data_IF_133306369559
#
_entry.id   IF_133306369559
#
_cell.length_a   1.000
_cell.length_b   1.000
_cell.length_c   1.000
_cell.angle_alpha   90.00
_cell.angle_beta   90.00
_cell.angle_gamma   90.00
#
_symmetry.space_group_name_H-M   'P 1'
#
loop_
_entity.id
_entity.type
_entity.pdbx_description
1 polymer ?
#
# COMPACT_ATOMS: atom_id res chain seq x y z
N UNK A 1 25.99 47.93 -26.63
CA UNK A 1 26.01 47.50 -27.42
C UNK A 1 26.77 46.01 -26.46
N UNK A 2 26.57 45.21 -25.88
CA UNK A 2 27.17 43.98 -25.92
C UNK A 2 27.11 43.54 -24.22
N UNK A 3 26.28 43.05 -23.30
CA UNK A 3 26.36 42.55 -22.46
C UNK A 3 26.89 41.18 -22.36
N UNK A 4 27.70 41.16 -21.04
CA UNK A 4 28.40 39.58 -21.16
C UNK A 4 27.38 38.96 -19.73
N UNK A 5 26.32 38.29 -20.03
CA UNK A 5 26.32 38.29 -18.97
C UNK A 5 27.41 36.33 -18.55
N UNK A 6 27.75 36.21 -17.03
CA UNK A 6 28.33 35.60 -16.46
C UNK A 6 27.33 34.25 -16.48
N UNK A 7 27.38 33.57 -16.50
CA UNK A 7 26.70 32.47 -15.95
C UNK A 7 27.15 31.55 -14.95
N UNK A 8 26.54 31.89 -13.97
CA UNK A 8 27.14 30.61 -12.49
C UNK A 8 26.59 29.31 -12.84
N UNK A 9 27.26 28.64 -13.10
CA UNK A 9 26.30 27.10 -13.64
C UNK A 9 26.83 26.76 -11.52
N UNK A 10 25.61 26.46 -10.70
CA UNK A 10 25.21 26.16 -9.62
C UNK A 10 25.66 24.66 -9.73
N UNK A 11 27.18 23.89 -9.40
CA UNK A 11 27.11 22.54 -9.15
C UNK A 11 26.14 21.88 -8.58
N UNK A 12 25.44 21.11 -8.93
CA UNK A 12 24.45 20.27 -7.85
C UNK A 12 25.48 19.36 -7.37
N UNK A 13 25.80 19.34 -6.45
CA UNK A 13 26.63 18.39 -5.24
C UNK A 13 25.15 17.19 -5.27
N UNK A 14 25.74 16.47 -5.99
CA UNK A 14 25.24 14.99 -5.70
C UNK A 14 25.36 14.27 -4.87
N UNK A 15 24.31 14.20 -3.96
CA UNK A 15 24.10 13.77 -2.84
C UNK A 15 24.09 12.01 -2.76
N UNK A 16 25.21 11.02 -1.84
CA UNK A 16 26.09 10.02 -2.59
C UNK A 16 25.18 8.95 -2.02
N UNK A 17 24.44 8.23 -2.99
CA UNK A 17 23.57 7.49 -2.89
C UNK A 17 24.26 6.23 -1.84
N UNK A 18 23.81 5.90 -0.20
CA UNK A 18 24.27 4.97 0.19
C UNK A 18 23.81 3.55 -0.44
N UNK A 19 25.08 2.78 -0.41
CA UNK A 19 25.31 1.45 -1.61
C UNK A 19 24.27 0.56 -0.29
N UNK A 20 22.98 0.26 -0.27
CA UNK A 20 22.65 -0.42 0.44
C UNK A 20 20.95 -0.79 0.21
N UNK A 21 20.98 -1.06 -1.58
CA UNK A 21 19.62 -1.86 -2.07
C UNK A 21 19.46 -2.94 -0.94
N UNK A 22 18.27 -3.27 -0.66
CA UNK A 22 17.57 -4.56 -0.06
C UNK A 22 17.14 -5.03 -1.64
N UNK A 23 18.17 -5.82 -1.76
CA UNK A 23 17.36 -6.77 -3.71
C UNK A 23 17.61 -8.16 -3.08
N UNK A 24 16.71 -9.32 -3.44
CA UNK A 24 15.57 -9.85 -2.69
C UNK A 24 16.19 -11.62 -3.34
N UNK A 25 17.27 -11.64 -4.42
CA UNK A 25 17.31 -12.76 -4.53
C UNK A 25 18.10 -13.53 -3.41
N UNK A 26 17.73 -15.09 -3.08
CA UNK A 26 17.74 -15.67 -2.36
C UNK A 26 17.04 -15.39 -0.69
N UNK A 27 16.69 -14.51 -0.31
CA UNK A 27 15.71 -13.86 1.34
C UNK A 27 14.62 -14.46 1.24
N UNK A 28 14.33 -14.81 -0.07
CA UNK A 28 12.47 -15.08 -0.29
C UNK A 28 12.11 -16.24 0.50
N UNK A 29 13.20 -17.41 0.21
CA UNK A 29 12.69 -18.13 1.14
C UNK A 29 12.68 -18.32 3.03
N UNK A 30 13.59 -18.03 3.36
CA UNK A 30 13.57 -16.99 4.65
C UNK A 30 12.99 -16.12 5.03
N UNK A 31 12.88 -15.09 4.32
CA UNK A 31 11.50 -13.99 4.93
C UNK A 31 10.28 -15.19 5.14
N UNK A 32 9.72 -16.03 4.18
CA UNK A 32 9.02 -16.71 4.33
C UNK A 32 8.98 -17.27 6.01
N UNK A 33 9.97 -18.17 6.04
CA UNK A 33 10.04 -18.78 6.78
C UNK A 33 10.23 -17.99 8.04
N UNK A 34 10.23 -17.23 8.22
CA UNK A 34 10.20 -15.49 9.23
C UNK A 34 8.80 -15.60 9.26
N UNK A 35 8.18 -14.82 8.58
CA UNK A 35 6.84 -14.50 8.10
C UNK A 35 6.27 -15.58 8.79
N UNK A 36 6.13 -16.94 8.73
CA UNK A 36 4.81 -18.03 9.14
C UNK A 36 6.07 -18.47 10.55
N UNK A 37 6.90 -18.57 10.97
CA UNK A 37 7.31 -19.40 12.11
C UNK A 37 6.36 -18.87 13.74
N UNK A 38 5.96 -19.55 14.65
CA UNK A 38 5.54 -19.62 15.84
C UNK A 38 6.66 -19.51 16.74
N UNK A 39 7.88 -19.17 16.50
CA UNK A 39 8.99 -19.11 17.51
C UNK A 39 9.51 -17.51 17.97
N UNK A 40 9.68 -16.84 19.07
CA UNK A 40 10.49 -15.39 18.78
C UNK A 40 11.21 -15.08 18.07
N UNK A 41 10.99 -14.10 16.88
CA UNK A 41 11.92 -13.79 15.92
C UNK A 41 13.66 -12.79 16.95
N UNK A 42 14.57 -12.51 16.53
CA UNK A 42 15.53 -11.94 17.25
C UNK A 42 14.95 -10.70 16.34
N UNK A 43 16.01 -9.71 16.83
CA UNK A 43 16.23 -8.25 16.35
C UNK A 43 16.57 -8.29 14.61
N UNK A 44 17.91 -8.58 14.32
CA UNK A 44 17.78 -9.18 13.31
C UNK A 44 17.09 -9.69 12.18
N UNK A 45 16.71 -10.42 12.66
CA UNK A 45 15.24 -11.36 11.64
C UNK A 45 13.62 -10.42 11.92
N UNK A 46 13.93 -9.99 12.71
CA UNK A 46 12.62 -8.85 12.62
C UNK A 46 12.47 -7.28 11.35
N UNK A 47 13.84 -7.04 12.10
CA UNK A 47 14.16 -6.09 10.95
C UNK A 47 14.13 -6.48 9.33
N UNK A 48 14.77 -7.50 9.33
CA UNK A 48 15.06 -8.16 7.94
C UNK A 48 13.52 -8.38 7.20
N UNK A 49 12.38 -9.07 8.39
CA UNK A 49 11.21 -8.89 8.15
C UNK A 49 10.33 -7.79 7.47
N UNK A 50 10.22 -7.08 8.73
CA UNK A 50 10.31 -5.34 8.45
C UNK A 50 10.43 -4.87 6.77
N UNK A 51 11.74 -4.67 6.94
CA UNK A 51 12.34 -4.16 5.64
C UNK A 51 11.94 -5.00 3.63
N UNK A 52 11.47 -6.35 4.43
CA UNK A 52 11.13 -6.54 2.89
C UNK A 52 9.45 -6.07 2.25
N UNK A 53 8.97 -5.15 3.83
CA UNK A 53 7.62 -4.73 3.61
C UNK A 53 7.56 -3.70 2.55
N UNK A 54 9.05 -2.93 2.45
CA UNK A 54 9.06 -1.28 1.74
C UNK A 54 9.82 -2.00 0.70
N UNK A 55 9.82 -1.08 -0.53
CA UNK A 55 10.83 -0.75 -1.35
C UNK A 55 11.58 -0.20 -1.03
N UNK A 56 11.40 0.91 -0.25
CA UNK A 56 12.12 1.65 0.34
C UNK A 56 11.85 2.32 1.71
N UNK A 57 12.87 2.29 3.02
CA UNK A 57 13.40 2.54 3.67
C UNK A 57 13.50 3.43 4.35
N UNK A 58 13.18 5.04 4.96
CA UNK A 58 13.66 5.70 5.29
C UNK A 58 13.89 6.51 6.62
N UNK A 59 14.93 6.39 7.79
CA UNK A 59 16.10 4.88 7.21
C UNK A 59 16.08 3.35 7.84
N UNK A 60 16.88 2.92 7.23
CA UNK A 60 16.88 1.28 7.66
C UNK A 60 17.81 1.55 9.36
N UNK A 61 18.31 2.44 9.73
CA UNK A 61 19.28 2.30 10.78
C UNK A 61 17.89 2.64 12.13
N UNK A 62 17.30 3.50 11.29
CA UNK A 62 16.30 4.28 12.43
C UNK A 62 15.39 2.88 12.94
N UNK A 63 15.14 2.33 11.98
CA UNK A 63 14.08 1.17 11.65
C UNK A 63 14.77 0.25 12.50
N UNK A 64 15.72 -0.15 13.00
CA UNK A 64 16.49 -0.98 13.49
C UNK A 64 16.57 -0.30 15.08
N UNK A 65 16.36 0.58 15.42
CA UNK A 65 17.04 1.07 16.48
C UNK A 65 15.32 1.19 17.37
N UNK A 66 14.42 1.24 16.55
CA UNK A 66 13.31 1.33 17.01
C UNK A 66 12.51 -0.01 17.57
N UNK A 67 12.77 -0.86 16.50
CA UNK A 67 12.33 -2.21 16.83
C UNK A 67 13.33 -2.52 18.36
N UNK A 68 14.33 -2.47 18.41
CA UNK A 68 15.02 -2.83 19.47
C UNK A 68 14.79 -1.88 20.96
N UNK A 69 14.22 -0.95 20.64
CA UNK A 69 14.21 -0.07 21.98
C UNK A 69 12.69 0.82 22.55
N UNK A 70 11.72 0.03 21.28
CA UNK A 70 10.47 0.48 21.77
C UNK A 70 9.62 -1.28 21.29
N UNK A 71 9.04 -1.74 22.33
CA UNK A 71 8.30 -2.82 22.26
C UNK A 71 7.06 -2.63 21.35
N UNK A 72 6.41 -2.01 21.48
CA UNK A 72 5.42 -1.94 20.53
C UNK A 72 5.45 -0.36 19.93
N UNK A 73 6.37 -0.82 18.67
CA UNK A 73 6.11 0.65 17.38
C UNK A 73 4.79 0.70 16.60
N UNK A 74 4.57 1.93 16.43
CA UNK A 74 3.33 2.26 16.03
C UNK A 74 3.61 2.32 14.65
N UNK A 75 2.98 1.56 13.30
CA UNK A 75 2.64 1.88 12.01
C UNK A 75 1.43 2.04 11.85
N UNK A 76 1.19 3.15 10.89
CA UNK A 76 -0.46 3.11 10.09
C UNK A 76 -0.25 3.27 8.67
N UNK A 77 -1.21 3.09 7.71
CA UNK A 77 -1.83 3.19 6.38
C UNK A 77 -2.90 3.56 6.81
N UNK A 78 -3.16 4.83 5.45
CA UNK A 78 -4.35 5.56 5.32
C UNK A 78 -4.85 5.35 3.98
N UNK A 79 -6.37 5.24 4.16
CA UNK A 79 -6.98 4.91 2.89
C UNK A 79 -8.05 5.68 2.95
N UNK A 80 -8.16 6.19 1.69
CA UNK A 80 -9.90 7.20 1.21
C UNK A 80 -11.10 6.11 0.81
N UNK A 81 -11.91 6.26 1.48
CA UNK A 81 -13.03 5.52 0.97
C UNK A 81 -13.70 5.76 0.04
N UNK A 82 -13.23 5.67 -1.42
CA UNK A 82 -13.56 5.77 -2.66
C UNK A 82 -14.39 4.83 -3.54
N UNK A 83 -15.03 4.05 -3.38
CA UNK A 83 -15.16 3.12 -3.92
C UNK A 83 -14.72 2.07 -3.76
N UNK A 84 -14.94 0.89 -4.63
CA UNK A 84 -14.67 -0.47 -4.42
C UNK A 84 -13.31 -0.79 -4.08
N UNK A 85 -13.01 -1.70 -2.73
CA UNK A 85 -11.39 -2.11 -2.28
C UNK A 85 -10.87 -3.13 -3.87
N UNK A 86 -9.40 -2.73 -4.21
CA UNK A 86 -8.77 -3.45 -5.24
C UNK A 86 -7.76 -4.22 -4.19
N UNK A 87 -7.15 -5.86 -4.69
CA UNK A 87 -6.68 -6.26 -4.33
C UNK A 87 -5.24 -5.97 -3.34
N UNK A 88 -4.58 -4.68 -4.12
CA UNK A 88 -3.34 -4.17 -3.71
C UNK A 88 -3.97 -3.90 -2.02
N UNK A 89 -5.10 -3.52 -1.85
CA UNK A 89 -5.37 -2.18 -0.59
C UNK A 89 -5.76 -3.47 0.37
N UNK A 90 -6.39 -4.85 0.11
CA UNK A 90 -6.69 -6.05 0.73
C UNK A 90 -5.62 -6.72 0.56
N UNK A 91 -5.29 -7.83 -0.02
CA UNK A 91 -4.63 -8.88 -0.16
C UNK A 91 -3.26 -8.34 0.78
N UNK A 92 -2.59 -7.22 -0.54
CA UNK A 92 -1.25 -6.97 -0.51
C UNK A 92 -0.72 -6.40 0.78
N UNK A 93 -1.87 -5.62 1.68
CA UNK A 93 -1.94 -4.73 2.79
C UNK A 93 -1.94 -5.94 3.96
N UNK A 94 -2.71 -6.87 3.52
CA UNK A 94 -2.95 -7.87 5.05
C UNK A 94 -1.53 -9.06 5.08
N UNK A 95 -0.44 -8.81 3.85
CA UNK A 95 0.77 -9.43 4.13
C UNK A 95 1.54 -8.79 4.53
N UNK A 96 1.06 -7.49 4.37
CA UNK A 96 2.77 -6.51 5.20
C UNK A 96 2.17 -5.84 6.26
N UNK A 97 0.88 -6.19 6.83
CA UNK A 97 0.35 -6.01 7.70
C UNK A 97 1.14 -7.16 8.57
N UNK A 98 0.86 -8.45 8.43
CA UNK A 98 1.36 -9.53 9.23
C UNK A 98 2.35 -9.66 9.18
N UNK A 99 3.26 -8.97 8.14
CA UNK A 99 4.90 -9.25 8.84
C UNK A 99 5.03 -8.31 9.67
N UNK A 100 4.83 -7.03 10.11
CA UNK A 100 4.83 -5.98 10.71
C UNK A 100 4.25 -6.35 12.44
N UNK A 101 3.26 -6.82 12.50
CA UNK A 101 3.21 -7.34 13.63
C UNK A 101 3.17 -8.51 14.24
N UNK A 102 4.08 -9.03 13.63
CA UNK A 102 4.93 -10.55 13.81
C UNK A 102 6.29 -9.90 14.20
N UNK A 103 6.89 -8.40 13.48
CA UNK A 103 7.94 -7.89 14.46
C UNK A 103 7.82 -6.96 15.47
N UNK A 104 6.32 -7.30 16.22
CA UNK A 104 5.79 -6.29 17.71
C UNK A 104 5.49 -5.15 17.52
N UNK A 105 5.50 -4.78 15.84
CA UNK A 105 4.56 -3.85 15.43
C UNK A 105 2.79 -3.58 15.45
N UNK A 106 2.45 -2.56 16.34
CA UNK A 106 1.16 -2.31 16.19
C UNK A 106 0.27 -1.18 14.54
N UNK A 107 -0.01 -2.01 14.43
CA UNK A 107 -0.82 -1.30 13.16
C UNK A 107 -1.75 -0.53 12.82
N UNK A 108 -1.89 0.84 12.40
CA UNK A 108 -3.26 1.14 12.57
C UNK A 108 -3.96 1.62 11.06
N UNK A 109 -5.11 1.48 10.76
CA UNK A 109 -5.53 1.57 9.57
C UNK A 109 -6.50 2.47 9.98
N UNK A 110 -5.74 3.73 9.01
CA UNK A 110 -6.73 4.87 9.45
C UNK A 110 -7.75 4.96 7.86
N UNK A 111 -9.13 5.27 8.57
CA UNK A 111 -10.34 5.24 7.47
C UNK A 111 -10.25 6.65 7.22
N UNK A 112 -10.05 7.29 5.82
CA UNK A 112 -9.46 8.63 6.09
C UNK A 112 -10.71 9.23 5.38
N UNK A 113 -12.02 9.63 5.70
CA UNK A 113 -13.24 9.71 5.28
C UNK A 113 -13.55 11.47 5.07
N UNK A 114 -13.03 12.11 5.85
CA UNK A 114 -12.76 13.37 5.72
C UNK A 114 -12.07 13.83 4.59
N UNK A 115 -10.89 13.23 4.32
CA UNK A 115 -9.75 13.18 3.68
C UNK A 115 -10.59 12.86 1.97
N UNK A 116 -11.19 11.56 2.23
CA UNK A 116 -11.68 11.39 1.02
C UNK A 116 -12.88 12.39 0.76
N UNK A 117 -13.94 12.82 1.61
CA UNK A 117 -14.20 14.07 0.99
C UNK A 117 -13.48 15.54 0.92
N UNK A 118 -12.63 15.71 1.30
CA UNK A 118 -12.09 17.28 0.46
C UNK A 118 -11.14 16.86 -0.73
N UNK A 119 -10.99 15.30 -1.05
CA UNK A 119 -10.94 15.17 -2.32
C UNK A 119 -12.06 14.27 -3.74
N UNK A 120 -13.33 14.89 -2.85
CA UNK A 120 -14.26 14.96 -3.79
C UNK A 120 -14.66 13.36 -4.02
N UNK A 121 -14.42 12.32 -3.58
CA UNK A 121 -14.71 10.87 -3.67
C UNK A 121 -16.43 11.09 -3.52
N UNK A 122 -16.78 10.04 -4.31
CA UNK A 122 -18.43 9.78 -4.16
C UNK A 122 -19.16 10.68 -3.93
N UNK A 123 -18.57 12.05 -4.62
CA UNK A 123 -19.37 13.39 -4.83
C UNK A 123 -19.27 14.05 -3.52
N UNK A 124 -18.02 13.98 -2.43
CA UNK A 124 -17.80 14.64 -1.25
C UNK A 124 -19.23 14.27 -0.13
N UNK A 125 -19.83 13.05 -0.51
CA UNK A 125 -21.41 12.53 0.26
C UNK A 125 -20.43 11.55 1.19
N UNK A 126 -20.20 12.28 2.49
CA UNK A 126 -19.42 11.91 3.30
C UNK A 126 -20.32 10.43 4.03
N UNK A 127 -21.76 10.34 3.91
CA UNK A 127 -22.44 9.54 4.45
C UNK A 127 -21.96 8.30 3.42
N UNK A 128 -21.56 8.25 2.23
CA UNK A 128 -21.34 6.97 0.85
C UNK A 128 -19.93 6.71 1.28
N UNK A 129 -19.31 8.15 1.84
CA UNK A 129 -18.02 7.67 2.13
C UNK A 129 -17.81 6.69 3.63
N UNK A 130 -18.22 6.83 4.49
CA UNK A 130 -18.63 5.97 6.07
C UNK A 130 -18.87 4.52 5.31
N UNK A 131 -19.94 4.55 4.68
CA UNK A 131 -20.47 3.02 4.41
C UNK A 131 -19.52 2.71 3.48
N UNK A 132 -18.64 2.98 2.53
CA UNK A 132 -17.86 2.23 1.78
C UNK A 132 -16.49 2.44 2.98
N UNK A 133 -16.34 2.84 4.23
CA UNK A 133 -15.34 2.68 5.31
C UNK A 133 -15.59 1.68 6.25
N UNK A 134 -17.01 1.45 6.12
CA UNK A 134 -17.35 0.21 6.73
C UNK A 134 -17.12 -0.98 6.44
N UNK A 135 -17.09 -0.78 5.18
CA UNK A 135 -17.10 -1.45 3.64
C UNK A 135 -16.09 -2.41 3.66
N UNK A 136 -14.75 -1.28 4.03
CA UNK A 136 -13.50 -1.66 3.91
C UNK A 136 -12.91 -2.50 5.17
N UNK A 137 -13.61 -1.77 6.24
CA UNK A 137 -13.25 -2.21 7.19
C UNK A 137 -13.48 -4.30 7.67
N UNK A 138 -15.01 -4.14 7.27
CA UNK A 138 -15.22 -5.89 6.73
C UNK A 138 -14.30 -6.58 5.72
N UNK A 139 -13.62 -6.20 5.04
CA UNK A 139 -12.97 -6.66 3.93
C UNK A 139 -11.37 -7.11 4.97
N UNK A 140 -11.00 -5.86 5.75
CA UNK A 140 -9.93 -6.48 6.16
C UNK A 140 -10.16 -7.35 7.14
N UNK A 141 -11.40 -7.37 7.60
CA UNK A 141 -11.05 -8.58 8.94
C UNK A 141 -12.00 -10.25 8.68
N UNK A 142 -12.36 -10.30 6.92
CA UNK A 142 -12.51 -11.32 5.96
C UNK A 142 -11.47 -11.88 5.41
N UNK A 143 -10.29 -11.40 5.22
CA UNK A 143 -9.49 -11.64 4.51
C UNK A 143 -8.20 -12.58 5.50
N UNK A 144 -8.52 -11.94 6.64
CA UNK A 144 -7.30 -13.52 7.58
C UNK A 144 -6.31 -12.23 7.95
N UNK A 145 -6.46 -11.37 8.11
CA UNK A 145 -5.34 -10.16 8.88
C UNK A 145 -5.14 -10.63 10.74
N UNK A 146 -3.72 -10.80 11.05
CA UNK A 146 -3.45 -11.05 12.16
C UNK A 146 -3.38 -9.97 13.16
N UNK A 147 -4.27 -10.65 14.58
CA UNK A 147 -3.52 -9.71 15.50
C UNK A 147 -4.98 -8.75 15.73
N UNK A 148 -6.25 -8.51 14.72
CA UNK A 148 -7.12 -7.52 14.88
C UNK A 148 -7.77 -7.44 16.11
N UNK A 149 -7.91 -6.08 16.59
CA UNK A 149 -8.49 -5.87 17.83
C UNK A 149 -7.07 -5.90 19.27
N UNK A 150 -5.99 -5.90 19.12
CA UNK A 150 -4.82 -6.45 19.42
C UNK A 150 -3.72 -5.38 18.95
N UNK A 151 -3.04 -5.92 17.92
CA UNK A 151 -2.34 -5.21 17.46
C UNK A 151 -2.51 -4.57 16.23
N UNK A 152 -3.74 -4.81 15.52
CA UNK A 152 -4.35 -3.81 14.62
C UNK A 152 -5.58 -3.31 14.56
N UNK A 153 -5.74 -2.33 14.49
CA UNK A 153 -6.60 -1.31 15.05
C UNK A 153 -7.35 -0.66 13.80
N UNK A 154 -8.80 -0.47 13.71
CA UNK A 154 -9.02 0.37 12.94
C UNK A 154 -9.77 1.90 13.49
N UNK A 155 -9.65 3.04 12.49
CA UNK A 155 -9.59 4.21 13.07
C UNK A 155 -10.31 5.12 12.70
N UNK A 156 -11.48 5.44 12.51
CA UNK A 156 -11.51 6.68 11.49
C UNK A 156 -11.57 8.09 11.77
N UNK A 157 -11.29 8.62 10.58
CA UNK A 157 -10.75 9.97 10.59
C UNK A 157 -10.88 11.18 11.42
N UNK A 158 -12.66 11.40 10.90
CA UNK A 158 -13.58 12.24 11.06
C UNK A 158 -13.79 11.92 12.86
N UNK A 159 -14.34 10.59 13.40
CA UNK A 159 -14.31 10.34 14.77
C UNK A 159 -13.11 10.45 15.63
N UNK A 160 -11.92 10.31 15.65
CA UNK A 160 -10.94 10.52 16.27
C UNK A 160 -10.06 11.33 16.12
N UNK A 161 -10.04 12.85 15.02
CA UNK A 161 -10.24 14.30 15.30
C UNK A 161 -10.82 14.78 15.91
N UNK A 162 -12.44 14.61 15.74
CA UNK A 162 -13.30 15.17 16.64
C UNK A 162 -13.56 15.20 18.04
N UNK A 163 -13.14 13.72 18.97
CA UNK A 163 -12.73 13.49 19.84
C UNK A 163 -11.58 14.45 20.41
N UNK A 164 -10.66 14.65 19.24
CA UNK A 164 -9.78 15.57 19.87
C UNK A 164 -8.99 16.30 19.60
N UNK A 165 -9.84 17.36 18.64
CA UNK A 165 -9.82 18.26 18.22
C UNK A 165 -9.18 19.45 18.56
N UNK A 166 -9.07 19.60 19.63
CA UNK A 166 -7.77 20.65 20.13
C UNK A 166 -6.34 20.28 19.85
N UNK A 167 -6.12 19.00 19.97
CA UNK A 167 -4.87 18.44 20.11
C UNK A 167 -4.24 18.29 18.27
N UNK A 168 -5.60 17.79 17.76
CA UNK A 168 -5.06 18.21 16.46
C UNK A 168 -5.05 19.34 15.31
N UNK A 169 -5.70 20.58 15.71
CA UNK A 169 -5.97 21.60 15.50
C UNK A 169 -4.59 21.99 15.48
N UNK A 170 -4.15 22.09 16.77
CA UNK A 170 -2.50 22.60 17.25
C UNK A 170 -1.48 22.10 16.77
N UNK A 171 -2.01 20.71 16.25
CA UNK A 171 -0.37 20.02 15.36
C UNK A 171 -0.84 20.27 13.86
N UNK A 172 -1.97 20.62 13.35
CA UNK A 172 -1.96 20.96 11.84
C UNK A 172 -1.50 22.50 11.61
N UNK A 173 -2.25 23.03 12.61
CA UNK A 173 -1.69 24.81 12.40
C UNK A 173 -0.34 25.00 11.95
N UNK A 174 0.00 24.50 13.33
CA UNK A 174 1.70 24.34 13.38
C UNK A 174 2.83 23.69 11.83
N UNK A 175 1.74 22.68 11.81
CA UNK A 175 2.31 22.42 10.38
C UNK A 175 2.63 23.21 9.10
N UNK A 176 1.23 23.89 9.34
CA UNK A 176 0.68 24.76 8.45
C UNK A 176 1.48 26.40 8.28
N UNK A 177 2.20 26.42 9.14
CA UNK A 177 2.91 27.32 9.32
C UNK A 177 4.27 27.06 9.14
N UNK A 178 4.75 25.84 9.49
CA UNK A 178 6.25 25.71 9.05
C UNK A 178 6.46 25.55 7.73
N UNK A 179 5.61 25.59 6.51
CA UNK A 179 5.81 25.71 5.33
C UNK A 179 5.49 26.43 4.37
N UNK A 180 6.35 26.76 3.42
CA UNK A 180 5.62 27.55 2.32
C UNK A 180 4.11 26.47 1.63
N UNK A 181 3.70 27.44 0.66
CA UNK A 181 2.57 26.94 -0.18
C UNK A 181 3.41 26.08 -1.39
N UNK A 182 4.32 26.26 -2.10
CA UNK A 182 4.51 25.79 -3.07
C UNK A 182 5.33 23.88 -2.68
N UNK A 183 5.90 24.65 -0.96
CA UNK A 183 6.18 23.20 -0.29
C UNK A 183 5.06 22.23 -0.34
N UNK A 184 3.75 22.34 0.06
CA UNK A 184 2.57 21.91 0.40
C UNK A 184 1.86 21.54 -1.08
N UNK A 185 2.19 22.30 -2.19
CA UNK A 185 1.36 21.99 -3.35
C UNK A 185 2.15 20.90 -4.11
N UNK A 186 3.67 20.86 -3.55
CA UNK A 186 4.01 19.49 -4.46
C UNK A 186 4.34 18.24 -3.93
N UNK A 187 3.10 18.36 -2.49
CA UNK A 187 2.68 17.00 -2.17
C UNK A 187 1.03 16.51 -2.54
N UNK A 188 0.84 17.49 -2.88
CA UNK A 188 -0.95 16.87 -4.03
C UNK A 188 -1.01 15.86 -4.48
N UNK A 189 0.13 15.40 -4.78
CA UNK A 189 0.12 14.03 -5.83
C UNK A 189 -0.42 12.69 -4.70
N UNK A 190 0.28 12.99 -3.67
CA UNK A 190 -0.41 12.12 -2.42
C UNK A 190 -1.98 11.87 -2.76
N UNK A 191 -2.80 12.84 -3.03
CA UNK A 191 -3.92 12.14 -3.45
C UNK A 191 -3.98 12.43 -5.14
N UNK A 192 -3.93 12.36 -5.70
CA UNK A 192 -3.63 11.73 -6.86
C UNK A 192 -3.94 13.36 -8.04
N UNK A 193 -3.64 14.63 -7.65
CA UNK A 193 -3.95 15.74 -8.41
C UNK A 193 -2.43 16.13 -8.45
N UNK A 194 -2.23 17.21 -9.65
CA UNK A 194 -1.06 18.05 -10.08
C UNK A 194 -0.68 19.33 -9.27
N UNK A 195 0.08 19.86 -8.97
CA UNK A 195 0.29 21.26 -8.04
C UNK A 195 0.11 22.10 -9.60
N UNK A 196 -0.55 21.97 -10.60
CA UNK A 196 -0.85 22.60 -11.43
C UNK A 196 -2.23 22.48 -11.97
N UNK A 197 -2.98 21.60 -11.15
CA UNK A 197 -4.44 21.38 -11.13
C UNK A 197 -5.35 22.85 -10.62
N UNK A 198 -6.98 22.90 -10.96
CA UNK A 198 -7.40 23.94 -10.07
C UNK A 198 -7.55 22.78 -8.49
N UNK A 199 -6.94 23.69 -7.85
CA UNK A 199 -7.11 23.19 -6.65
C UNK A 199 -8.14 23.93 -5.37
N UNK A 200 -9.16 23.47 -4.97
CA UNK A 200 -9.85 23.98 -3.73
C UNK A 200 -8.72 24.07 -2.59
N UNK A 201 -9.23 25.59 -1.71
CA UNK A 201 -8.69 25.16 -0.02
C UNK A 201 -8.36 24.04 0.40
N UNK A 202 -9.59 23.14 0.64
CA UNK A 202 -9.55 21.91 0.89
C UNK A 202 -8.68 21.15 0.84
N UNK A 203 -8.30 20.63 -0.99
CA UNK A 203 -7.34 20.19 -1.31
C UNK A 203 -5.77 20.88 -1.26
N UNK A 204 -5.44 21.94 -0.65
CA UNK A 204 -4.76 22.70 -0.07
C UNK A 204 -4.18 22.35 0.55
N UNK A 205 -5.37 22.31 1.88
CA UNK A 205 -4.92 21.73 3.56
C UNK A 205 -4.59 19.90 3.47
N UNK A 206 -5.15 19.72 2.78
CA UNK A 206 -5.01 17.90 2.37
C UNK A 206 -4.02 17.43 3.12
N UNK A 207 -2.44 18.03 2.64
CA UNK A 207 -1.73 17.61 3.06
C UNK A 207 -0.72 17.57 3.85
N UNK A 208 -1.35 19.08 4.81
CA UNK A 208 -0.59 19.32 5.98
C UNK A 208 -1.41 18.45 6.89
N UNK A 209 -2.73 18.14 6.92
CA UNK A 209 -4.08 17.50 7.84
C UNK A 209 -3.09 15.73 7.55
N UNK A 210 -2.83 15.23 6.23
CA UNK A 210 -2.10 13.99 6.36
C UNK A 210 -0.87 13.67 7.01
N UNK A 211 0.11 15.27 7.24
CA UNK A 211 1.49 15.38 8.04
C UNK A 211 0.73 15.50 9.54
N UNK A 212 0.42 15.92 9.94
CA UNK A 212 -0.57 15.80 10.85
C UNK A 212 -0.64 14.58 11.42
N UNK A 213 -1.33 13.72 10.95
CA UNK A 213 -2.03 12.32 11.50
C UNK A 213 -1.06 11.91 11.83
N UNK A 214 0.23 11.91 11.22
CA UNK A 214 1.69 11.05 11.61
C UNK A 214 1.92 11.42 12.92
N UNK A 215 1.88 12.50 13.40
CA UNK A 215 2.32 12.60 14.87
C UNK A 215 1.09 12.44 16.08
N UNK A 216 -0.88 12.77 15.31
CA UNK A 216 -1.43 12.48 16.05
C UNK A 216 -1.60 10.81 16.37
N UNK A 217 -1.50 10.39 15.52
CA UNK A 217 -1.65 8.78 15.56
C UNK A 217 -0.32 8.31 16.38
N UNK A 218 0.57 9.32 16.37
CA UNK A 218 1.83 8.93 17.04
C UNK A 218 2.80 7.52 16.63
N UNK A 219 2.33 7.72 15.06
CA UNK A 219 3.00 6.67 14.20
C UNK A 219 4.49 6.80 14.26
N UNK A 220 5.16 6.01 15.10
CA UNK A 220 7.00 5.77 14.34
C UNK A 220 7.24 5.06 12.98
N UNK A 221 6.18 4.51 12.10
CA UNK A 221 6.69 3.73 11.19
C UNK A 221 5.59 4.41 10.12
N UNK A 222 5.70 4.85 8.99
CA UNK A 222 4.82 5.66 7.85
C UNK A 222 5.07 4.47 6.99
N UNK A 223 4.03 3.60 7.08
CA UNK A 223 4.03 2.37 5.97
C UNK A 223 3.12 2.53 5.24
N UNK A 224 2.93 3.45 3.87
CA UNK A 224 2.07 4.06 3.15
C UNK A 224 3.04 3.42 1.52
N UNK A 225 2.00 3.60 0.74
CA UNK A 225 2.13 3.56 -1.03
C UNK A 225 3.60 4.23 -1.14
N UNK A 226 4.44 4.04 -2.16
CA UNK A 226 5.41 5.09 -2.73
C UNK A 226 5.16 6.58 -3.18
N UNK A 227 3.72 6.10 -3.37
CA UNK A 227 3.14 7.63 -4.12
C UNK A 227 2.56 8.42 -2.94
N UNK A 228 2.84 8.02 -1.62
CA UNK A 228 2.52 8.80 -0.42
C UNK A 228 3.84 9.14 0.38
N UNK A 229 5.33 8.98 -0.61
CA UNK A 229 6.82 9.52 0.27
C UNK A 229 6.33 11.18 0.90
N UNK A 230 6.12 11.89 -0.35
CA UNK A 230 5.99 13.29 -0.55
C UNK A 230 6.02 14.14 0.61
N UNK A 231 4.80 13.34 1.39
CA UNK A 231 4.27 13.64 2.38
C UNK A 231 4.82 12.90 4.23
N UNK A 232 5.29 12.15 3.73
CA UNK A 232 6.39 11.60 5.07
C UNK A 232 7.60 11.84 4.77
N UNK A 233 8.17 12.18 3.92
CA UNK A 233 9.10 13.42 3.85
C UNK A 233 8.44 15.05 4.62
N UNK A 234 7.68 15.22 4.10
CA UNK A 234 7.37 16.54 4.38
C UNK A 234 7.25 16.57 6.41
N UNK A 235 6.49 15.50 7.05
CA UNK A 235 7.10 15.15 8.18
C UNK A 235 8.26 14.94 8.76
N UNK A 236 8.80 14.11 8.42
CA UNK A 236 10.19 15.14 8.46
C UNK A 236 11.26 15.69 8.49
N UNK A 237 11.13 16.52 7.89
CA UNK A 237 11.61 18.30 7.18
C UNK A 237 10.54 18.42 8.70
N UNK A 238 9.35 18.57 8.74
CA UNK A 238 9.08 19.38 10.60
C UNK A 238 9.22 18.97 11.06
N UNK A 239 9.71 17.80 11.79
CA UNK A 239 10.67 16.99 12.59
C UNK A 239 11.88 17.88 12.89
N UNK A 240 12.54 18.18 12.15
CA UNK A 240 13.49 19.11 11.76
C UNK A 240 13.19 20.78 12.68
N UNK A 241 12.08 21.22 11.69
CA UNK A 241 12.00 22.47 12.12
C UNK A 241 11.34 22.71 13.99
N UNK A 242 11.00 21.52 14.04
CA UNK A 242 10.14 21.58 15.83
C UNK A 242 11.45 21.15 16.91
N UNK A 243 12.58 20.90 16.01
CA UNK A 243 13.69 20.07 16.34
C UNK A 243 13.48 19.07 17.58
N UNK A 244 12.29 17.91 17.20
CA UNK A 244 11.94 16.92 17.67
C UNK A 244 13.21 15.80 16.65
N UNK A 245 13.92 14.90 17.80
CA UNK A 245 15.27 14.21 17.61
C UNK A 245 14.81 12.42 16.70
N UNK A 246 13.22 11.98 17.19
CA UNK A 246 12.88 11.04 16.67
C UNK A 246 12.04 11.15 15.81
N UNK A 247 12.26 10.92 14.26
CA UNK A 247 11.74 11.20 12.87
C UNK A 247 10.77 9.75 12.66
N UNK A 248 9.62 9.74 12.20
CA UNK A 248 9.01 8.65 11.71
C UNK A 248 9.86 8.43 10.83
N UNK A 249 9.96 6.67 10.53
CA UNK A 249 10.57 6.01 9.62
C UNK A 249 9.59 5.77 8.88
N UNK A 250 10.36 5.61 7.40
CA UNK A 250 8.94 5.47 6.07
C UNK A 250 9.54 4.40 5.55
N UNK A 251 8.61 3.48 5.47
CA UNK A 251 8.24 2.11 4.69
C UNK A 251 7.27 2.31 3.76
N UNK A 252 8.13 2.63 2.65
CA UNK A 252 7.35 2.65 1.19
C UNK A 252 6.93 1.51 0.39
N UNK A 253 5.95 0.59 0.56
CA UNK A 253 5.69 -0.45 -0.14
C UNK A 253 5.17 -0.36 -1.84
N UNK A 254 5.56 -1.15 -2.88
CA UNK A 254 6.14 -0.95 -4.34
C UNK A 254 4.63 -1.06 -4.35
N UNK A 255 3.95 -0.23 -5.62
CA UNK A 255 2.66 -0.42 -5.83
C UNK A 255 2.50 -1.07 -7.26
N UNK A 256 0.94 -2.24 -6.98
CA UNK A 256 0.91 -3.17 -7.35
C UNK A 256 -0.05 -2.49 -9.36
N UNK A 257 0.96 -3.36 -9.78
CA UNK A 257 0.46 -2.65 -11.86
C UNK A 257 -1.08 -2.95 -11.76
N UNK A 258 -1.75 -2.21 -12.99
CA UNK A 258 -2.69 -3.00 -13.29
C UNK A 258 -2.76 -3.93 -14.39
N UNK A 259 -3.90 -4.60 -15.00
CA UNK A 259 -3.98 -5.78 -15.49
C UNK A 259 -3.32 -5.61 -16.53
N UNK A 260 -3.33 -4.03 -17.42
CA UNK A 260 -3.19 -4.10 -19.01
C UNK A 260 -2.08 -3.71 -19.10
N UNK A 261 -1.67 -3.26 -20.10
CA UNK A 261 -0.20 -3.39 -20.93
C UNK A 261 -0.25 -1.01 -20.30
N UNK A 262 1.39 -0.83 -19.58
CA UNK A 262 1.95 0.11 -19.00
C UNK A 262 1.16 0.94 -18.38
N UNK A 263 0.09 -0.12 -17.52
CA UNK A 263 -0.27 0.75 -16.40
C UNK A 263 0.64 0.34 -14.94
N UNK A 264 1.48 1.44 -14.88
CA UNK A 264 2.15 1.20 -13.44
C UNK A 264 1.73 1.12 -12.20
N UNK A 265 0.17 1.63 -12.12
CA UNK A 265 -0.23 1.50 -10.69
C UNK A 265 -1.91 0.97 -10.65
N UNK A 266 -2.45 0.66 -10.32
CA UNK A 266 -3.75 -0.32 -10.50
C UNK A 266 -4.82 1.09 -10.11
N UNK A 267 -5.98 1.59 -10.93
CA UNK A 267 -6.75 2.37 -11.08
C UNK A 267 -8.17 1.85 -10.98
N UNK A 268 -8.74 2.68 -9.57
CA UNK A 268 -10.08 2.71 -9.96
C UNK A 268 -10.75 3.02 -11.15
N UNK A 269 -10.74 3.36 -12.02
CA UNK A 269 -11.28 4.10 -13.33
C UNK A 269 -11.10 3.18 -14.22
N UNK A 270 -10.87 1.96 -14.27
CA UNK A 270 -10.65 0.97 -15.30
C UNK A 270 -11.06 -0.43 -14.68
N UNK A 271 -12.32 -0.70 -14.53
CA UNK A 271 -12.58 -1.92 -13.48
C UNK A 271 -12.18 -3.36 -14.20
N UNK A 272 -11.40 -3.47 -15.30
CA UNK A 272 -10.67 -4.31 -15.77
C UNK A 272 -8.99 -3.95 -15.81
N UNK A 273 -8.73 -3.09 -15.71
CA UNK A 273 -7.49 -3.34 -15.20
C UNK A 273 -7.02 -3.88 -13.36
N UNK A 274 -8.44 -3.69 -12.86
CA UNK A 274 -8.21 -4.05 -11.42
C UNK A 274 -8.93 -5.28 -10.88
N UNK A 275 -8.27 -6.32 -10.18
CA UNK A 275 -9.15 -7.13 -9.15
C UNK A 275 -9.78 -6.22 -7.75
N UNK A 276 -11.02 -6.75 -7.55
CA UNK A 276 -11.43 -6.31 -6.76
C UNK A 276 -11.55 -7.13 -5.70
N UNK A 277 -11.79 -6.79 -4.50
CA UNK A 277 -11.29 -8.43 -3.30
C UNK A 277 -12.81 -8.86 -2.82
N UNK A 278 -13.98 -8.34 -3.84
CA UNK A 278 -15.58 -9.12 -3.88
C UNK A 278 -15.55 -9.33 -5.61
N UNK A 279 -14.83 -9.18 -6.38
CA UNK A 279 -14.94 -9.93 -7.65
C UNK A 279 -15.11 -11.45 -7.63
N UNK A 280 -16.19 -11.97 -8.40
CA UNK A 280 -16.67 -13.21 -8.51
C UNK A 280 -15.57 -14.20 -9.35
N UNK A 281 -15.69 -15.57 -9.13
CA UNK A 281 -14.29 -16.21 -9.56
C UNK A 281 -14.36 -16.13 -10.93
N UNK A 282 -15.85 -15.96 -11.74
CA UNK A 282 -15.48 -15.65 -13.26
C UNK A 282 -15.20 -13.99 -13.56
N UNK A 283 -15.61 -13.06 -13.25
CA UNK A 283 -14.76 -11.92 -13.47
C UNK A 283 -13.41 -12.33 -12.94
N UNK A 284 -12.54 -12.56 -11.67
CA UNK A 284 -11.23 -13.12 -11.69
C UNK A 284 -10.35 -13.73 -12.73
N UNK A 285 -11.14 -14.96 -13.39
CA UNK A 285 -10.78 -15.67 -14.52
C UNK A 285 -10.76 -14.41 -15.68
N UNK A 286 -12.23 -13.81 -16.13
CA UNK A 286 -12.00 -13.05 -17.52
C UNK A 286 -11.01 -11.81 -17.22
N UNK A 287 -10.87 -11.33 -16.08
CA UNK A 287 -9.71 -10.10 -16.19
C UNK A 287 -8.55 -10.70 -16.46
N UNK A 288 -7.80 -11.69 -15.65
CA UNK A 288 -6.76 -12.35 -16.09
C UNK A 288 -6.30 -13.44 -17.20
N UNK A 289 -7.36 -13.44 -17.64
CA UNK A 289 -7.57 -14.04 -19.28
C UNK A 289 -7.27 -13.05 -19.89
N UNK A 290 -7.68 -11.74 -19.84
CA UNK A 290 -7.53 -10.49 -20.42
C UNK A 290 -6.01 -9.57 -20.17
N UNK A 291 -5.47 -9.99 -19.18
CA UNK A 291 -4.50 -9.34 -18.27
C UNK A 291 -3.22 -9.71 -19.30
N UNK A 292 -2.27 -8.41 -19.67
CA UNK A 292 -1.37 -7.95 -20.73
C UNK A 292 -0.27 -9.18 -19.49
N UNK A 293 0.39 -9.95 -20.79
CA UNK A 293 1.33 -11.28 -20.36
C UNK A 293 1.86 -11.68 -21.17
N UNK A 294 3.02 -11.04 -21.59
CA UNK A 294 3.66 -11.21 -23.23
C UNK A 294 4.83 -12.65 -22.85
N UNK A 295 4.58 -13.20 -24.24
CA UNK A 295 5.61 -14.64 -23.78
C UNK A 295 6.78 -14.38 -23.51
N UNK A 296 7.47 -14.52 -22.43
CA UNK A 296 9.22 -14.58 -22.21
C UNK A 296 9.76 -13.39 -21.62
N UNK A 297 8.98 -12.57 -21.29
CA UNK A 297 8.67 -10.68 -20.79
C UNK A 297 8.77 -11.05 -19.60
N UNK A 298 9.38 -10.53 -18.53
CA UNK A 298 8.99 -10.15 -17.01
C UNK A 298 8.89 -8.85 -16.76
N UNK A 299 9.63 -7.86 -17.43
CA UNK A 299 9.35 -6.57 -17.48
C UNK A 299 8.00 -6.46 -17.47
N UNK A 300 7.61 -5.16 -16.90
CA UNK A 300 5.78 -4.77 -17.00
C UNK A 300 5.27 -5.63 -17.07
N UNK A 301 5.60 -7.22 -16.83
CA UNK A 301 4.38 -8.37 -16.76
C UNK A 301 3.71 -8.07 -15.58
N UNK A 302 2.53 -7.59 -15.23
CA UNK A 302 1.26 -7.55 -14.32
C UNK A 302 1.19 -8.99 -13.70
N UNK A 303 0.74 -10.18 -14.78
CA UNK A 303 1.03 -11.74 -14.09
C UNK A 303 1.78 -12.03 -13.26
N UNK A 304 2.80 -11.93 -13.87
CA UNK A 304 4.59 -12.02 -12.91
C UNK A 304 4.31 -11.68 -11.53
N UNK A 305 4.19 -9.96 -11.79
CA UNK A 305 4.00 -9.09 -10.53
C UNK A 305 3.05 -9.87 -9.59
N UNK A 306 1.97 -10.54 -9.93
CA UNK A 306 1.03 -10.50 -8.86
C UNK A 306 1.47 -12.39 -8.63
N UNK A 307 2.06 -13.09 -9.17
CA UNK A 307 2.71 -14.08 -8.57
C UNK A 307 3.57 -13.98 -7.74
N UNK A 308 4.46 -12.94 -7.71
CA UNK A 308 5.65 -12.76 -7.03
C UNK A 308 5.37 -11.81 -5.72
N UNK A 309 4.41 -10.71 -6.03
CA UNK A 309 3.90 -9.89 -4.32
C UNK A 309 2.98 -10.53 -4.13
N UNK A 310 1.90 -11.18 -4.52
CA UNK A 310 0.67 -11.73 -3.76
C UNK A 310 0.77 -13.35 -3.55
N UNK A 311 1.25 -13.92 -4.81
CA UNK A 311 0.72 -15.52 -4.38
C UNK A 311 1.68 -15.91 -4.07
N UNK A 312 2.79 -16.04 -4.08
CA UNK A 312 3.97 -16.71 -3.23
C UNK A 312 4.74 -16.01 -2.02
N UNK A 313 4.30 -14.82 -1.17
CA UNK A 313 4.17 -14.08 -0.10
C UNK A 313 3.37 -15.11 0.51
N UNK A 314 1.79 -15.22 -0.50
CA UNK A 314 0.40 -15.64 0.26
C UNK A 314 0.60 -17.24 0.71
N UNK A 315 1.22 -17.88 0.14
CA UNK A 315 1.02 -19.25 -0.36
C UNK A 315 1.85 -20.15 0.24
N UNK A 316 3.30 -19.61 -0.51
CA UNK A 316 4.60 -20.15 -0.65
C UNK A 316 5.14 -20.84 -1.43
N UNK A 317 3.92 -21.95 -2.29
CA UNK A 317 3.82 -22.04 -3.42
C UNK A 317 2.75 -21.53 -4.57
N UNK A 318 3.34 -21.34 -5.71
CA UNK A 318 2.50 -21.31 -6.95
C UNK A 318 2.59 -22.96 -7.69
N UNK A 319 1.51 -23.35 -7.89
CA UNK A 319 1.33 -24.20 -8.53
C UNK A 319 0.57 -24.37 -10.09
N UNK A 320 1.55 -24.48 -10.75
CA UNK A 320 0.42 -24.70 -12.61
C UNK A 320 0.73 -26.13 -12.97
N UNK A 321 -0.82 -26.59 -13.52
CA UNK A 321 -1.38 -27.85 -14.03
C UNK A 321 -1.45 -27.57 -15.45
N UNK A 322 -0.65 -27.32 -16.51
CA UNK A 322 -0.38 -27.54 -18.06
C UNK A 322 -1.43 -28.42 -18.48
N UNK A 323 -2.12 -28.18 -19.27
CA UNK A 323 -2.99 -29.60 -19.73
C UNK A 323 -1.98 -30.87 -20.60
N UNK A 324 -0.40 -30.63 -20.39
CA UNK A 324 0.20 -31.81 -20.43
C UNK A 324 0.13 -32.90 -19.27
N UNK A 325 -0.44 -32.05 -18.70
CA UNK A 325 -0.11 -33.38 -17.19
C UNK A 325 1.02 -33.34 -16.34
N UNK A 326 1.72 -31.92 -16.56
CA UNK A 326 3.29 -31.94 -15.58
C UNK A 326 2.77 -30.72 -14.77
N UNK A 327 2.52 -31.25 -13.71
CA UNK A 327 2.54 -30.55 -12.16
C UNK A 327 3.40 -29.79 -12.09
N UNK A 328 3.60 -28.40 -12.21
CA UNK A 328 4.99 -27.87 -11.76
C UNK A 328 4.53 -27.09 -10.42
N UNK A 329 5.88 -26.60 -9.71
CA UNK A 329 5.49 -26.18 -8.44
C UNK A 329 6.46 -24.91 -7.90
N UNK A 330 6.73 -23.73 -8.07
CA UNK A 330 7.60 -22.68 -8.25
C UNK A 330 7.35 -22.40 -6.43
N UNK A 331 8.08 -22.64 -5.64
CA UNK A 331 8.40 -21.72 -4.11
C UNK A 331 9.45 -20.54 -4.45
N UNK A 332 10.08 -20.18 -5.37
CA UNK A 332 11.03 -19.07 -5.60
C UNK A 332 10.31 -18.35 -6.79
N UNK A 333 10.93 -17.19 -7.07
CA UNK A 333 10.42 -16.09 -8.04
C UNK A 333 11.54 -15.56 -9.00
N UNK A 334 12.75 -16.28 -8.64
CA UNK A 334 13.75 -16.42 -10.02
C UNK A 334 13.48 -17.77 -10.71
N UNK A 335 13.02 -19.14 -10.24
CA UNK A 335 12.63 -20.26 -10.67
C UNK A 335 11.35 -20.19 -11.79
N UNK A 336 10.79 -19.10 -11.58
CA UNK A 336 9.02 -18.96 -11.76
C UNK A 336 10.17 -17.98 -13.14
N UNK A 337 10.93 -16.97 -12.87
CA UNK A 337 11.07 -16.00 -14.04
C UNK A 337 11.81 -16.65 -15.30
N UNK A 338 12.84 -17.45 -14.39
CA UNK A 338 13.57 -18.66 -15.63
C UNK A 338 12.91 -19.50 -16.48
N UNK A 339 11.69 -20.20 -16.25
CA UNK A 339 11.02 -21.36 -17.09
C UNK A 339 9.78 -20.01 -17.94
N UNK A 340 9.54 -18.98 -17.15
CA UNK A 340 8.63 -18.26 -18.42
C UNK A 340 9.39 -18.09 -19.57
N UNK A 341 10.87 -17.17 -18.71
CA UNK A 341 12.19 -16.61 -20.21
C UNK A 341 12.22 -17.38 -21.27
N UNK A 342 12.44 -18.87 -20.56
CA UNK A 342 13.13 -19.79 -21.31
C UNK A 342 12.21 -20.18 -22.59
N UNK A 343 10.42 -19.84 -21.86
CA UNK A 343 9.27 -20.78 -22.74
C UNK A 343 9.29 -22.03 -22.58
N UNK A 344 9.64 -22.59 -20.76
CA UNK A 344 9.09 -23.37 -20.61
C UNK A 344 7.74 -23.28 -19.64
N UNK A 345 7.51 -22.10 -19.62
CA UNK A 345 6.17 -21.89 -18.70
C UNK A 345 5.56 -20.85 -19.66
N UNK A 346 4.45 -20.83 -19.85
CA UNK A 346 3.64 -20.55 -21.01
C UNK A 346 2.68 -19.48 -20.28
N UNK A 347 2.03 -17.99 -21.56
CA UNK A 347 1.28 -17.24 -20.39
C UNK A 347 -0.54 -18.37 -20.76
N UNK A 348 -0.55 -19.12 -21.41
CA UNK A 348 -1.56 -19.80 -21.27
C UNK A 348 -1.66 -21.35 -20.25
N UNK A 349 -0.53 -21.25 -19.60
CA UNK A 349 -0.50 -22.00 -18.44
C UNK A 349 -0.70 -21.26 -17.14
N UNK A 350 0.42 -20.17 -17.32
CA UNK A 350 0.09 -19.10 -16.20
C UNK A 350 -1.04 -18.30 -15.62
N UNK A 351 -1.47 -17.71 -16.76
CA UNK A 351 -3.15 -17.48 -16.47
C UNK A 351 -4.28 -18.28 -15.70
N UNK A 352 -4.52 -19.51 -16.22
CA UNK A 352 -5.66 -19.86 -15.01
C UNK A 352 -5.25 -20.18 -14.14
N UNK A 353 -3.71 -20.91 -13.73
CA UNK A 353 -3.61 -21.12 -12.40
C UNK A 353 -3.08 -19.71 -11.60
N UNK A 354 -2.74 -18.60 -12.00
CA UNK A 354 -2.63 -17.53 -11.12
C UNK A 354 -4.01 -17.15 -10.61
N UNK A 355 -5.64 -17.25 -12.12
CA UNK A 355 -6.55 -17.18 -11.70
C UNK A 355 -7.08 -17.69 -10.87
N UNK A 356 -6.77 -19.59 -10.63
CA UNK A 356 -7.28 -20.14 -9.70
C UNK A 356 -6.51 -19.94 -7.91
N UNK A 357 -5.57 -19.30 -8.04
CA UNK A 357 -5.10 -19.04 -6.90
C UNK A 357 -5.56 -17.89 -5.89
N UNK A 358 -5.94 -17.14 -7.01
CA UNK A 358 -6.01 -15.46 -7.01
C UNK A 358 -7.46 -15.75 -6.36
N UNK A 359 -8.30 -16.68 -7.03
CA UNK A 359 -9.82 -17.05 -6.53
C UNK A 359 -9.92 -17.74 -5.17
N UNK A 360 -9.06 -18.44 -4.51
CA UNK A 360 -8.93 -19.23 -3.58
C UNK A 360 -8.36 -17.81 -2.06
N UNK A 361 -7.59 -17.47 -2.53
CA UNK A 361 -7.32 -15.98 -1.77
C UNK A 361 -8.15 -15.38 -1.26
N UNK A 362 -9.27 -15.08 -2.30
CA UNK A 362 -10.97 -13.94 -1.97
C UNK A 362 -11.38 -14.84 -1.89
N UNK A 363 -11.53 -16.06 -1.31
CA UNK A 363 -12.95 -16.87 -1.19
C UNK A 363 -13.33 -16.75 0.31
N UNK A 364 -12.40 -16.50 1.06
CA UNK A 364 -12.70 -15.79 2.88
C UNK A 364 -13.77 -15.00 2.68
N UNK A 365 -13.41 -13.77 1.53
CA UNK A 365 -14.16 -12.71 1.19
C UNK A 365 -15.74 -12.39 0.81
N UNK A 366 -15.39 -13.38 0.02
CA UNK A 366 -16.58 -13.63 -1.14
C UNK A 366 -17.62 -14.48 0.48
N UNK A 367 -17.27 -14.97 0.92
CA UNK A 367 -18.15 -15.98 1.87
C UNK A 367 -18.45 -15.09 2.92
N UNK A 368 -17.93 -14.36 3.27
CA UNK A 368 -18.18 -13.35 4.52
C UNK A 368 -19.39 -12.15 3.92
N UNK A 369 -19.35 -11.90 2.72
CA UNK A 369 -19.97 -10.95 2.36
C UNK A 369 -21.21 -11.49 1.73
N UNK A 370 -21.18 -12.97 1.37
CA UNK A 370 -22.20 -13.94 1.61
C UNK A 370 -23.41 -14.25 2.93
N UNK A 371 -22.87 -14.36 4.00
CA UNK A 371 -22.96 -15.08 4.93
C UNK A 371 -23.34 -13.91 5.89
N UNK A 372 -22.61 -12.66 5.69
CA UNK A 372 -22.87 -11.63 6.52
C UNK A 372 -23.83 -10.58 6.30
N UNK A 373 -25.00 -10.15 6.88
CA UNK A 373 -26.33 -9.88 6.49
C UNK A 373 -25.92 -7.78 6.60
N UNK A 374 -25.74 -7.29 7.25
CA UNK A 374 -25.13 -6.33 7.07
C UNK A 374 -23.75 -5.93 6.18
N UNK A 375 -22.30 -6.62 6.10
CA UNK A 375 -21.98 -7.11 5.30
C UNK A 375 -22.44 -6.90 3.93
N UNK A 376 -23.45 -7.95 3.57
CA UNK A 376 -24.04 -7.90 2.29
C UNK A 376 -24.72 -6.73 1.87
N UNK A 377 -25.31 -5.80 2.54
CA UNK A 377 -25.86 -4.40 2.74
C UNK A 377 -25.01 -3.54 2.35
N UNK A 378 -23.67 -3.46 2.82
CA UNK A 378 -22.83 -2.52 2.81
C UNK A 378 -22.09 -2.37 0.96
N UNK A 379 -21.77 -4.12 1.06
CA UNK A 379 -21.28 -4.22 -0.66
C UNK A 379 -22.40 -3.77 -1.62
N UNK A 380 -24.05 -4.08 -1.64
CA UNK A 380 -25.36 -3.55 -2.11
C UNK A 380 -24.51 -2.60 -2.30
N UNK A 381 -24.60 -1.55 -1.30
CA UNK A 381 -24.54 -0.28 -1.53
C UNK A 381 -23.45 0.39 -2.14
N UNK A 382 -22.21 -0.07 -1.78
CA UNK A 382 -21.43 0.60 -2.42
C UNK A 382 -21.09 -0.01 -3.36
N UNK A 383 -21.73 -1.03 -4.52
CA UNK A 383 -21.93 -1.72 -5.71
C UNK A 383 -22.58 -0.69 -6.53
N UNK A 384 -24.05 0.29 -5.57
CA UNK A 384 -24.76 1.57 -6.18
C UNK A 384 -24.20 2.82 -6.37
N UNK A 385 -23.44 2.95 -5.93
CA UNK A 385 -22.49 4.17 -5.77
C UNK A 385 -21.79 4.95 -7.03
N UNK A 386 -21.98 5.94 -7.69
CA UNK A 386 -21.30 6.33 -8.97
C UNK A 386 -19.85 6.48 -8.44
N UNK A 387 -18.80 6.19 -8.52
CA UNK A 387 -17.81 6.54 -8.50
C UNK A 387 -16.93 8.01 -9.11
N UNK A 388 -16.76 9.14 -8.68
CA UNK A 388 -16.30 10.15 -8.46
C UNK A 388 -14.91 10.31 -8.32
N UNK A 389 -14.16 11.81 -8.75
CA UNK A 389 -12.80 11.89 -8.42
C UNK A 389 -12.85 13.32 -7.95
#
# INVERSE_FOLDING_TARGET
MAGEAVSQAVAEQEVPTPSTSCTVAGRTQRLRDLATTDRQLTLDERWELACSVGIECIQPDELKNLLDKKPNPVAYDGFEPSGRMHIAQGVMKALNVNKLTRCGVVFKFWVADIFAQMNNKLGGDIEKIRTTGQYFVEIWKAIGMEGIGEKVLFLNASEEIAKHAREYNDIMMDVMESFTQDRILRCTQIMGRSETDELSPAQIIYPCMQCADIFFLKADICQLGLDQRKVNVLAREYCTKIKRKLKPVILSHEMLPGLLEGQEKMSKSDPNSAIFMEDSAADVERKISNAFCPERTIEGNPCIKYITLIILPWSGVFTVSPADGTSRKYSDAAELERDYTDGTLSPSDLKPALAAALNAILQPVRDHFENNAEAKQLLHDVRSFKITR
#
